data_IF_429267694951
#
_entry.id   IF_429267694951
#
_cell.length_a   1.000
_cell.length_b   1.000
_cell.length_c   1.000
_cell.angle_alpha   90.00
_cell.angle_beta   90.00
_cell.angle_gamma   90.00
#
_symmetry.space_group_name_H-M   'P 1'
#
loop_
_entity.id
_entity.type
_entity.pdbx_description
1 polymer ?
#
# COMPACT_ATOMS: atom_id res chain seq x y z
N UNK A 1 1.65 7.25 8.36
CA UNK A 1 1.16 7.11 6.97
C UNK A 1 0.96 5.98 5.97
N UNK A 2 0.65 6.28 4.99
CA UNK A 2 -0.09 5.41 3.86
C UNK A 2 0.81 5.68 2.92
N UNK A 3 1.79 4.79 2.42
CA UNK A 3 2.19 5.11 1.03
C UNK A 3 2.39 3.95 0.03
N UNK A 4 2.22 4.23 -1.47
CA UNK A 4 1.73 3.39 -2.07
C UNK A 4 3.30 3.61 -3.41
N UNK A 5 4.13 2.50 -3.99
CA UNK A 5 4.64 2.30 -5.12
C UNK A 5 4.11 1.96 -6.45
N UNK A 6 3.87 2.91 -7.01
CA UNK A 6 3.46 2.86 -8.43
C UNK A 6 3.98 2.74 -9.64
N UNK A 7 3.95 1.98 -10.44
CA UNK A 7 4.47 2.36 -12.38
C UNK A 7 4.27 0.95 -12.95
N UNK A 8 5.49 1.25 -14.28
CA UNK A 8 5.27 0.29 -15.01
C UNK A 8 5.63 -1.07 -14.70
N UNK A 9 5.37 -1.94 -15.48
CA UNK A 9 6.05 -3.32 -15.18
C UNK A 9 7.38 -3.35 -15.41
N UNK A 10 8.69 -3.86 -14.91
CA UNK A 10 9.90 -3.65 -14.87
C UNK A 10 10.92 -2.05 -14.85
N UNK A 11 9.65 -0.80 -13.91
CA UNK A 11 10.70 0.35 -14.16
C UNK A 11 10.93 0.59 -12.57
N UNK A 12 10.83 -0.78 -12.17
CA UNK A 12 11.83 -1.11 -10.29
C UNK A 12 11.25 -0.53 -9.42
N UNK A 13 10.00 -0.14 -9.35
CA UNK A 13 8.48 0.15 -8.20
C UNK A 13 9.53 -1.16 -6.82
N UNK A 14 9.63 -2.60 -7.02
CA UNK A 14 9.62 -3.25 -5.72
C UNK A 14 11.31 -3.13 -4.71
N UNK A 15 12.14 -2.52 -5.83
CA UNK A 15 13.63 -2.38 -5.88
C UNK A 15 12.94 -0.62 -4.95
N UNK A 16 12.45 -0.09 -5.26
CA UNK A 16 12.99 1.17 -4.73
C UNK A 16 11.70 1.23 -3.42
N UNK A 17 10.98 0.70 -3.32
CA UNK A 17 9.67 0.18 -2.26
C UNK A 17 10.67 -0.61 -1.16
N UNK A 18 11.44 -1.36 -1.54
CA UNK A 18 12.22 -2.09 -0.68
C UNK A 18 13.46 -1.29 -0.21
N UNK A 19 14.29 -0.94 -0.80
CA UNK A 19 15.46 0.76 -0.39
C UNK A 19 14.51 1.14 0.70
N UNK A 20 13.59 2.27 0.43
CA UNK A 20 13.02 2.62 1.02
C UNK A 20 12.39 2.19 2.59
N UNK A 21 11.78 1.03 2.69
CA UNK A 21 11.11 0.39 3.46
C UNK A 21 12.82 0.40 4.51
N UNK A 22 13.97 -0.20 3.88
CA UNK A 22 14.79 -0.56 4.79
C UNK A 22 15.35 0.99 5.11
N UNK A 23 14.89 2.00 4.82
CA UNK A 23 15.67 3.52 4.89
C UNK A 23 14.69 3.45 6.11
N UNK A 24 13.46 3.39 6.40
CA UNK A 24 12.98 4.22 7.28
C UNK A 24 12.79 3.07 8.56
N UNK A 25 13.23 1.79 8.28
CA UNK A 25 13.80 1.10 9.50
C UNK A 25 14.77 1.46 10.34
N UNK A 26 15.88 1.60 8.87
CA UNK A 26 17.18 2.83 9.63
C UNK A 26 16.53 3.99 10.55
N UNK A 27 15.84 4.24 10.04
CA UNK A 27 15.61 5.44 11.23
C UNK A 27 14.20 5.28 11.89
N UNK A 28 14.51 3.85 12.79
CA UNK A 28 13.38 3.61 13.51
C UNK A 28 11.93 3.88 13.60
N UNK A 29 11.72 3.73 12.40
CA UNK A 29 10.27 3.85 11.96
C UNK A 29 9.45 2.30 11.82
N UNK A 30 7.68 2.03 12.40
CA UNK A 30 7.23 1.28 12.59
C UNK A 30 7.33 0.88 11.19
N UNK A 31 7.11 -0.48 10.41
CA UNK A 31 6.92 -0.44 9.17
C UNK A 31 6.19 -1.90 8.95
N UNK A 32 4.90 -1.54 8.15
CA UNK A 32 4.34 -2.81 7.65
C UNK A 32 4.40 -2.35 5.95
N UNK A 33 5.20 -3.74 5.59
CA UNK A 33 5.34 -3.64 4.24
C UNK A 33 4.39 -4.79 3.55
N UNK A 34 3.36 -4.29 2.87
CA UNK A 34 2.44 -5.12 1.77
C UNK A 34 2.99 -5.22 0.55
N UNK A 35 2.90 -6.29 0.16
CA UNK A 35 3.36 -7.12 -0.90
C UNK A 35 1.95 -7.00 -2.40
N UNK A 36 1.55 -6.47 -2.99
CA UNK A 36 0.17 -6.47 -3.99
C UNK A 36 0.43 -6.18 -4.91
N UNK A 37 2.24 -6.66 -5.37
CA UNK A 37 1.88 -6.69 -6.99
C UNK A 37 1.91 -8.46 -7.60
N UNK A 38 1.54 -8.33 -8.75
CA UNK A 38 1.08 -9.87 -9.57
C UNK A 38 2.37 -10.80 -9.36
N UNK A 39 3.39 -10.50 -9.19
CA UNK A 39 4.96 -11.25 -9.26
C UNK A 39 5.53 -11.44 -7.56
N UNK A 40 4.66 -10.89 -6.56
CA UNK A 40 5.36 -10.99 -5.35
C UNK A 40 6.88 -11.33 -4.92
N UNK A 41 7.32 -9.83 -5.26
CA UNK A 41 9.30 -10.18 -5.18
C UNK A 41 9.47 -9.27 -4.08
N UNK A 42 8.56 -8.68 -3.20
CA UNK A 42 9.09 -7.67 -2.42
C UNK A 42 9.92 -8.02 -0.63
N UNK A 43 9.49 -9.82 -0.85
CA UNK A 43 9.39 -10.69 0.43
C UNK A 43 11.21 -10.63 0.04
N UNK A 44 11.56 -11.44 -1.36
CA UNK A 44 12.86 -11.28 -1.64
C UNK A 44 13.71 -9.94 -1.55
N UNK A 45 13.02 -9.26 -2.20
CA UNK A 45 14.26 -7.75 -2.52
C UNK A 45 14.42 -7.17 -0.70
N UNK A 46 13.68 -7.55 0.09
CA UNK A 46 13.85 -8.14 1.78
C UNK A 46 14.57 -8.23 2.25
N UNK A 47 14.88 -9.68 1.75
CA UNK A 47 15.81 -10.57 2.22
C UNK A 47 15.36 -11.84 2.32
N UNK A 48 14.22 -11.77 2.09
CA UNK A 48 14.04 -13.92 2.41
C UNK A 48 14.52 -14.54 1.24
N UNK A 49 14.48 -15.90 1.71
CA UNK A 49 15.01 -16.59 0.09
C UNK A 49 14.34 -17.34 0.05
N UNK A 50 13.86 -18.07 -1.31
CA UNK A 50 12.94 -18.18 -1.89
C UNK A 50 11.81 -19.41 -1.17
N UNK A 51 12.08 -19.74 0.05
CA UNK A 51 11.47 -20.85 0.33
C UNK A 51 10.57 -20.05 1.70
N UNK A 52 11.16 -19.25 1.98
CA UNK A 52 10.76 -18.05 3.26
C UNK A 52 9.72 -17.51 2.36
N UNK A 53 10.01 -16.87 1.41
CA UNK A 53 9.23 -16.00 0.61
C UNK A 53 8.00 -16.75 0.01
N UNK A 54 8.03 -17.89 -0.71
CA UNK A 54 7.02 -18.90 -1.00
C UNK A 54 5.93 -19.11 0.41
N UNK A 55 6.19 -19.46 1.49
CA UNK A 55 5.81 -19.57 2.37
C UNK A 55 5.17 -18.69 3.46
N UNK A 56 5.27 -17.34 2.75
CA UNK A 56 4.61 -16.57 3.34
C UNK A 56 2.86 -16.29 3.28
N UNK A 57 2.33 -15.75 4.73
CA UNK A 57 0.77 -16.83 4.17
C UNK A 57 -0.20 -15.40 3.36
N UNK A 58 -1.25 -15.94 2.47
CA UNK A 58 -1.40 -14.67 1.34
C UNK A 58 -2.45 -14.66 2.11
N UNK A 59 -2.82 -13.15 2.48
CA UNK A 59 -4.11 -12.33 3.05
C UNK A 59 -5.07 -13.02 2.27
N UNK A 60 -5.08 -13.14 0.93
CA UNK A 60 -6.59 -13.43 0.51
C UNK A 60 -7.42 -15.34 1.04
N UNK A 61 -6.06 -15.90 1.41
CA UNK A 61 -6.85 -16.91 2.10
C UNK A 61 -7.24 -16.60 3.53
N UNK A 62 -7.23 -15.68 4.09
CA UNK A 62 -7.80 -15.15 5.44
C UNK A 62 -8.91 -14.29 5.35
N UNK A 63 -9.24 -13.83 4.47
CA UNK A 63 -10.45 -13.16 3.82
C UNK A 63 -11.41 -13.09 4.97
N UNK A 64 -12.66 -14.47 5.37
CA UNK A 64 -13.20 -14.62 6.42
C UNK A 64 -13.08 -14.13 8.09
N UNK A 65 -11.38 -14.44 8.25
CA UNK A 65 -10.92 -13.95 9.71
C UNK A 65 -10.98 -12.37 9.56
N UNK A 66 -10.03 -11.87 8.30
CA UNK A 66 -10.09 -10.20 8.19
C UNK A 66 -11.31 -9.96 8.29
N UNK A 67 -12.49 -9.94 7.23
CA UNK A 67 -13.73 -9.50 7.51
C UNK A 67 -14.12 -9.73 9.04
N UNK A 68 -14.42 -10.85 9.64
CA UNK A 68 -15.03 -10.95 11.03
C UNK A 68 -14.21 -9.98 11.93
N UNK A 69 -12.97 -9.94 11.94
CA UNK A 69 -12.35 -9.20 13.12
C UNK A 69 -12.63 -7.58 12.72
N UNK A 70 -12.88 -7.48 11.51
CA UNK A 70 -12.61 -5.97 10.78
C UNK A 70 -14.39 -5.33 11.31
N UNK A 71 -15.09 -6.62 11.16
CA UNK A 71 -16.79 -5.72 11.22
C UNK A 71 -16.48 -5.97 12.73
N UNK A 72 -16.39 -6.58 13.71
CA UNK A 72 -16.07 -6.21 15.29
C UNK A 72 -17.57 -5.87 15.49
N UNK A 73 -18.30 -5.59 16.47
CA UNK A 73 -19.64 -5.40 16.87
C UNK A 73 -20.34 -4.41 16.11
N UNK A 74 -20.04 -3.90 14.64
CA UNK A 74 -20.61 -3.07 13.77
C UNK A 74 -22.02 -3.39 13.65
N UNK A 75 -22.94 -2.86 13.96
CA UNK A 75 -24.36 -3.64 13.87
C UNK A 75 -24.83 -3.19 11.99
N UNK A 76 -24.37 -2.24 11.91
CA UNK A 76 -24.85 -2.33 10.26
C UNK A 76 -24.48 -3.21 9.63
N UNK A 77 -23.69 -3.73 10.19
CA UNK A 77 -22.70 -5.07 8.69
C UNK A 77 -23.27 -6.77 9.16
N UNK A 78 -23.99 -6.99 9.28
CA UNK A 78 -24.81 -8.20 9.86
C UNK A 78 -24.04 -9.17 9.57
N UNK A 79 -23.00 -9.82 8.57
CA UNK A 79 -22.74 -10.40 8.45
C UNK A 79 -21.20 -10.42 7.88
N UNK A 80 -20.14 -10.78 8.23
CA UNK A 80 -18.69 -10.65 7.10
C UNK A 80 -18.92 -11.41 5.70
N UNK A 81 -19.69 -11.89 6.02
CA UNK A 81 -20.66 -12.47 4.31
C UNK A 81 -20.57 -11.54 3.07
N UNK A 82 -21.42 -10.68 3.80
CA UNK A 82 -21.80 -9.03 3.31
C UNK A 82 -20.69 -7.51 3.23
N UNK A 83 -20.08 -8.17 3.58
CA UNK A 83 -18.42 -7.39 3.50
C UNK A 83 -18.22 -7.11 1.97
N UNK A 84 -18.32 -6.43 1.50
CA UNK A 84 -17.13 -6.17 0.01
C UNK A 84 -15.55 -5.46 0.67
N UNK A 85 -14.85 -5.06 -0.71
CA UNK A 85 -13.52 -5.10 -0.39
C UNK A 85 -13.36 -3.29 0.03
N UNK A 86 -14.31 -2.77 -0.54
CA UNK A 86 -14.91 -1.53 -0.16
C UNK A 86 -15.53 -0.81 1.12
N UNK A 87 -16.08 -1.70 1.83
CA UNK A 87 -16.93 -1.47 3.02
C UNK A 87 -16.14 -0.72 4.24
N UNK A 88 -16.79 0.44 4.44
CA UNK A 88 -16.05 1.46 5.18
C UNK A 88 -16.58 0.70 7.03
N UNK A 89 -15.57 1.36 7.74
CA UNK A 89 -15.83 0.74 9.15
C UNK A 89 -16.84 2.02 9.51
N UNK A 90 -17.30 1.69 11.07
CA UNK A 90 -18.33 2.49 11.44
C UNK A 90 -18.20 2.17 12.89
N UNK A 91 -18.98 2.67 13.39
CA UNK A 91 -19.62 2.45 14.62
C UNK A 91 -19.61 0.76 15.88
N UNK A 92 -18.42 0.85 16.58
CA UNK A 92 -18.14 -1.02 16.55
C UNK A 92 -17.68 -1.73 15.68
N UNK A 93 -16.70 -1.17 15.07
CA UNK A 93 -15.91 -2.11 13.83
C UNK A 93 -14.67 -1.94 14.72
N UNK A 94 -13.92 -2.81 14.30
CA UNK A 94 -12.57 -2.70 14.68
C UNK A 94 -11.29 -2.24 13.48
N UNK A 95 -10.50 -1.38 14.32
CA UNK A 95 -9.55 -0.75 13.57
C UNK A 95 -8.24 -1.08 13.52
N UNK A 96 -7.39 -0.99 12.46
CA UNK A 96 -6.20 -1.69 12.43
C UNK A 96 -5.18 -0.66 13.26
N UNK A 97 -3.72 -0.94 13.81
CA UNK A 97 -3.14 -0.08 14.69
C UNK A 97 -2.06 -0.60 13.93
N UNK A 98 -0.41 0.15 13.56
CA UNK A 98 0.52 -0.33 12.96
C UNK A 98 0.68 -1.10 14.51
N UNK A 99 1.39 -0.36 15.41
CA UNK A 99 1.97 -1.34 16.32
C UNK A 99 1.13 -2.16 17.37
N UNK A 100 -0.05 -2.27 17.17
CA UNK A 100 -0.50 -3.53 17.37
C UNK A 100 -0.55 -4.87 17.06
N UNK A 101 -0.88 -5.94 17.60
CA UNK A 101 -0.70 -7.16 17.92
C UNK A 101 -2.19 -7.18 17.80
N UNK A 102 -2.84 -8.38 16.48
CA UNK A 102 -4.09 -8.65 16.27
C UNK A 102 -4.02 -10.04 15.63
N UNK A 103 -5.20 -10.47 15.55
CA UNK A 103 -5.13 -12.12 14.71
C UNK A 103 -4.94 -11.86 13.20
N UNK A 104 -4.94 -10.70 13.11
CA UNK A 104 -4.89 -10.19 11.33
C UNK A 104 -3.69 -10.51 10.93
N UNK A 105 -2.91 -9.98 11.74
CA UNK A 105 -0.81 -9.93 11.84
C UNK A 105 -0.69 -11.02 12.17
N UNK A 106 -0.86 -11.72 13.20
CA UNK A 106 -0.88 -13.43 13.86
C UNK A 106 -0.68 -14.36 12.42
N UNK A 107 -1.87 -14.29 11.89
CA UNK A 107 -1.84 -15.23 10.20
C UNK A 107 -1.09 -14.53 9.48
N UNK A 108 -1.55 -13.44 9.35
CA UNK A 108 -0.98 -12.96 7.50
C UNK A 108 0.32 -12.14 7.26
N UNK A 109 0.71 -11.76 8.43
CA UNK A 109 2.26 -11.09 8.96
C UNK A 109 3.57 -11.86 9.27
N UNK A 110 4.69 -11.68 8.06
CA UNK A 110 5.84 -12.30 8.98
C UNK A 110 7.23 -10.89 9.81
N UNK A 111 7.82 -11.35 10.85
CA UNK A 111 8.57 -10.23 10.89
C UNK A 111 9.74 -10.50 10.32
N UNK A 112 10.22 -9.44 9.19
CA UNK A 112 10.92 -9.12 8.48
C UNK A 112 12.76 -8.65 9.23
N UNK A 113 13.53 -9.62 9.65
CA UNK A 113 14.95 -8.94 10.53
C UNK A 113 15.73 -8.34 8.78
N UNK A 114 15.96 -6.89 8.97
CA UNK A 114 16.36 -5.85 8.18
C UNK A 114 17.72 -5.67 8.46
N UNK A 115 18.84 -4.92 8.35
CA UNK A 115 20.14 -4.48 9.05
C UNK A 115 19.99 -3.97 10.44
N UNK A 116 19.15 -2.97 10.48
CA UNK A 116 18.94 -1.21 11.53
C UNK A 116 17.79 -1.57 11.78
N UNK A 117 16.58 -2.56 12.33
CA UNK A 117 15.56 -2.80 12.18
C UNK A 117 14.59 -4.03 11.53
N UNK A 118 13.45 -4.33 12.41
CA UNK A 118 12.46 -5.71 12.48
C UNK A 118 11.32 -4.44 11.23
N UNK A 119 10.59 -5.41 10.38
CA UNK A 119 9.77 -4.88 9.20
C UNK A 119 8.79 -6.05 9.25
N UNK A 120 7.02 -5.94 9.43
CA UNK A 120 5.71 -6.77 9.16
C UNK A 120 5.64 -6.53 8.14
N UNK A 121 6.06 -8.03 7.46
CA UNK A 121 5.69 -8.23 5.73
C UNK A 121 4.55 -8.99 5.30
N UNK A 122 3.70 -8.58 4.57
CA UNK A 122 2.37 -9.52 4.35
C UNK A 122 2.22 -9.29 2.80
N UNK A 123 1.60 -9.97 2.27
CA UNK A 123 2.05 -10.67 0.87
C UNK A 123 0.18 -10.71 0.24
N UNK A 124 -0.38 -10.75 -0.51
CA UNK A 124 -1.70 -11.02 -1.32
C UNK A 124 -1.55 -12.36 -1.33
N UNK A 125 -0.13 -13.29 -1.56
CA UNK A 125 -0.39 -14.16 -2.53
C UNK A 125 -0.15 -14.42 -3.63
N UNK A 126 0.68 -15.58 -4.53
CA UNK A 126 0.71 -15.51 -5.57
C UNK A 126 -0.12 -16.26 -6.52
N UNK A 127 -0.82 -16.20 -7.91
CA UNK A 127 -1.76 -16.41 -8.59
C UNK A 127 -1.66 -17.91 -8.72
N UNK A 128 -2.58 -18.53 -7.86
CA UNK A 128 -2.54 -19.96 -8.27
C UNK A 128 -3.22 -20.54 -9.57
N UNK A 129 -2.99 -21.91 -9.83
CA UNK A 129 -3.68 -22.64 -10.88
C UNK A 129 -4.89 -22.86 -10.48
N UNK A 130 -5.54 -22.93 -9.48
CA UNK A 130 -6.98 -22.90 -8.93
C UNK A 130 -8.00 -21.36 -9.17
N UNK A 131 -7.01 -20.39 -9.43
CA UNK A 131 -7.35 -19.32 -9.25
C UNK A 131 -7.17 -18.86 -11.36
N UNK A 132 -6.91 -19.42 -12.14
CA UNK A 132 -6.75 -19.29 -13.58
C UNK A 132 -8.42 -19.43 -14.43
N UNK A 133 -8.88 -18.62 -14.73
CA UNK A 133 -10.04 -18.91 -15.50
C UNK A 133 -11.28 -19.08 -14.38
N UNK A 134 -10.80 -18.37 -12.97
CA UNK A 134 -12.33 -18.86 -11.55
C UNK A 134 -12.32 -17.29 -10.87
N UNK A 135 -11.22 -16.56 -10.94
CA UNK A 135 -10.52 -15.39 -10.08
C UNK A 135 -10.25 -14.48 -10.38
N UNK A 136 -10.44 -13.40 -10.74
CA UNK A 136 -9.73 -12.41 -11.08
C UNK A 136 -9.00 -11.49 -9.97
N UNK A 137 -7.62 -11.24 -9.94
CA UNK A 137 -6.49 -10.91 -9.23
C UNK A 137 -7.36 -9.63 -8.41
N UNK A 138 -8.33 -8.70 -8.60
CA UNK A 138 -9.33 -8.35 -7.87
C UNK A 138 -10.05 -8.69 -6.61
N UNK A 139 -10.14 -10.60 -6.53
CA UNK A 139 -10.19 -10.83 -5.06
C UNK A 139 -9.04 -10.39 -4.25
N UNK A 140 -7.35 -10.80 -4.58
CA UNK A 140 -6.85 -10.85 -3.33
C UNK A 140 -5.99 -9.73 -3.11
N UNK A 141 -5.95 -7.98 -4.13
CA UNK A 141 -5.79 -7.19 -3.87
C UNK A 141 -7.03 -6.69 -2.77
N UNK A 142 -8.40 -7.00 -2.43
CA UNK A 142 -9.48 -6.70 -1.76
C UNK A 142 -9.14 -6.62 -0.32
N UNK A 143 -8.06 -7.80 0.13
CA UNK A 143 -7.78 -8.00 1.39
C UNK A 143 -7.11 -6.72 2.07
N UNK A 144 -6.18 -6.60 1.03
CA UNK A 144 -4.88 -5.00 1.12
C UNK A 144 -6.15 -3.93 1.12
N UNK A 145 -6.92 -3.73 0.67
CA UNK A 145 -8.10 -2.65 0.35
C UNK A 145 -8.58 -2.58 2.15
N UNK A 146 -9.52 -3.43 2.99
CA UNK A 146 -10.24 -3.80 3.45
C UNK A 146 -9.63 -3.28 4.82
N UNK A 147 -7.90 -3.86 4.96
CA UNK A 147 -7.17 -3.44 5.71
C UNK A 147 -6.94 -1.94 5.75
N UNK A 148 -6.55 -1.47 4.60
CA UNK A 148 -6.49 0.26 4.03
C UNK A 148 -7.39 1.33 4.95
N UNK A 149 -8.50 0.39 4.32
CA UNK A 149 -9.93 1.24 5.23
C UNK A 149 -10.04 1.25 6.17
N UNK A 150 -9.89 0.36 7.12
CA UNK A 150 -9.99 0.07 8.65
C UNK A 150 -8.64 0.44 9.29
N UNK A 151 -7.06 0.39 8.36
CA UNK A 151 -6.37 1.33 8.66
C UNK A 151 -6.26 2.54 9.82
N UNK A 152 -5.94 3.39 10.99
CA UNK A 152 -5.38 4.12 11.75
C UNK A 152 -3.76 3.77 11.99
N UNK A 153 -3.11 5.05 11.38
CA UNK A 153 -1.86 4.86 11.40
C UNK A 153 -1.35 6.40 12.26
N UNK A 154 -0.55 6.45 13.17
CA UNK A 154 -0.18 7.44 14.14
C UNK A 154 1.55 8.12 13.27
N UNK A 155 2.15 9.04 13.95
CA UNK A 155 3.43 9.86 13.66
C UNK A 155 4.62 8.25 13.58
N UNK A 156 5.36 8.30 12.84
CA UNK A 156 6.11 7.38 12.51
C UNK A 156 5.95 5.86 12.43
N UNK A 157 4.68 5.94 12.13
CA UNK A 157 4.24 4.58 11.72
C UNK A 157 3.98 4.25 10.46
N UNK A 158 4.44 3.35 9.51
CA UNK A 158 4.46 3.47 8.01
C UNK A 158 4.13 2.41 7.33
N UNK A 159 2.55 2.40 6.39
CA UNK A 159 2.26 1.51 5.56
C UNK A 159 2.36 1.39 4.22
N UNK A 160 4.14 0.39 3.96
CA UNK A 160 4.39 0.68 2.27
C UNK A 160 3.75 -0.24 1.38
N UNK A 161 3.09 0.15 0.40
CA UNK A 161 2.61 -1.27 -0.40
C UNK A 161 3.29 -0.97 -1.78
N UNK A 162 3.97 -1.88 -1.92
CA UNK A 162 3.73 -2.15 -3.15
C UNK A 162 3.13 -2.94 -3.93
N UNK A 163 2.95 -2.24 -5.34
CA UNK A 163 1.39 -2.33 -6.10
C UNK A 163 1.72 -2.33 -7.77
N UNK A 164 0.96 -2.66 -8.51
CA UNK A 164 0.91 -2.62 -9.81
C UNK A 164 0.02 -0.84 -10.02
N UNK A 165 0.97 -0.47 -11.16
CA UNK A 165 -0.09 1.16 -11.67
C UNK A 165 -1.49 0.48 -12.14
N UNK A 166 -1.91 -0.32 -11.94
CA UNK A 166 -2.97 -1.43 -12.73
C UNK A 166 -4.32 -0.60 -12.61
N UNK A 167 -5.33 -1.26 -13.51
CA UNK A 167 -6.91 -0.65 -13.62
C UNK A 167 -7.34 -0.71 -12.17
N UNK A 168 -6.85 -1.88 -11.38
CA UNK A 168 -7.36 -2.46 -10.02
C UNK A 168 -7.62 -1.44 -9.19
N UNK A 169 -6.63 -1.06 -8.85
CA UNK A 169 -6.62 0.34 -7.83
C UNK A 169 -7.33 1.29 -7.81
N UNK A 170 -8.02 1.08 -9.29
CA UNK A 170 -8.90 2.81 -9.82
C UNK A 170 -10.11 1.94 -9.59
N UNK A 171 -10.84 1.13 -9.96
CA UNK A 171 -12.13 -0.25 -10.07
C UNK A 171 -12.31 -0.04 -8.24
N UNK A 172 -11.82 0.07 -7.44
CA UNK A 172 -12.41 -0.17 -6.22
C UNK A 172 -11.93 0.97 -5.27
N UNK A 173 -11.41 2.56 -5.35
CA UNK A 173 -10.98 3.84 -4.91
C UNK A 173 -9.46 3.37 -4.11
N UNK A 174 -8.66 2.33 -3.76
CA UNK A 174 -7.34 1.92 -3.62
C UNK A 174 -6.78 2.98 -3.50
N UNK A 175 -6.41 3.88 -4.87
CA UNK A 175 -5.76 4.75 -4.87
C UNK A 175 -5.74 5.96 -4.43
N UNK A 176 -7.18 5.83 -3.57
CA UNK A 176 -7.45 7.27 -2.68
C UNK A 176 -7.09 7.00 -1.13
N UNK A 177 -6.63 5.98 -0.78
CA UNK A 177 -6.21 4.83 0.50
C UNK A 177 -4.86 5.72 1.24
N UNK A 178 -3.85 6.33 0.10
CA UNK A 178 -2.74 6.37 0.33
C UNK A 178 -2.46 8.17 0.77
N UNK A 179 -1.62 8.42 1.94
CA UNK A 179 -0.67 10.10 1.58
C UNK A 179 -0.13 10.55 1.03
N UNK A 180 0.51 9.02 0.37
CA UNK A 180 1.71 9.69 -0.78
C UNK A 180 1.40 8.32 -1.87
N UNK A 181 1.39 8.76 -3.22
CA UNK A 181 1.64 7.37 -4.17
C UNK A 181 2.96 8.17 -4.99
N UNK A 182 4.34 7.09 -5.05
CA UNK A 182 5.35 7.04 -5.33
C UNK A 182 5.01 6.82 -6.84
N UNK A 183 4.92 7.46 -7.81
CA UNK A 183 5.08 6.57 -9.46
C UNK A 183 6.52 6.83 -9.74
N UNK A 184 6.71 5.34 -9.95
CA UNK A 184 8.28 5.15 -10.47
C UNK A 184 7.84 4.93 -11.90
N UNK A 185 9.32 6.01 -13.09
CA UNK A 185 9.23 6.03 -13.81
C UNK A 185 10.40 6.18 -14.52
N UNK A 186 10.58 4.99 -15.76
CA UNK A 186 11.73 5.32 -16.59
C UNK A 186 11.79 6.34 -17.62
N UNK A 187 13.17 7.35 -17.79
CA UNK A 187 13.02 8.24 -18.43
C UNK A 187 12.76 7.61 -20.00
N UNK A 188 12.03 7.34 -20.47
CA UNK A 188 11.44 6.44 -21.57
C UNK A 188 9.89 6.59 -21.88
N UNK A 189 9.20 7.42 -22.88
CA UNK A 189 7.92 7.61 -23.23
C UNK A 189 6.96 6.44 -22.75
N UNK A 190 7.25 5.43 -22.80
CA UNK A 190 6.43 4.12 -22.15
C UNK A 190 6.90 4.22 -20.63
N UNK A 191 7.22 4.39 -20.08
CA UNK A 191 7.67 4.92 -18.99
C UNK A 191 6.92 5.39 -18.27
N UNK A 192 7.14 6.79 -18.97
CA UNK A 192 5.82 8.22 -18.80
C UNK A 192 4.54 7.94 -18.63
N UNK A 193 4.48 7.45 -20.08
CA UNK A 193 2.61 7.29 -20.11
C UNK A 193 1.80 6.83 -19.34
N UNK A 194 2.05 6.00 -17.89
CA UNK A 194 1.75 5.28 -16.97
C UNK A 194 1.59 6.42 -16.00
N UNK A 195 2.30 7.23 -15.84
CA UNK A 195 2.18 8.57 -14.94
C UNK A 195 0.85 9.26 -15.46
N UNK A 196 1.29 9.97 -17.25
CA UNK A 196 -0.58 10.59 -17.53
C UNK A 196 -1.55 9.52 -17.33
N UNK A 197 -1.94 8.26 -17.55
CA UNK A 197 -3.20 7.55 -17.46
C UNK A 197 -3.08 8.06 -15.69
N UNK A 198 -2.65 7.26 -14.98
CA UNK A 198 -2.62 7.61 -13.30
C UNK A 198 -3.18 9.45 -12.89
N UNK A 199 -2.45 10.31 -13.38
CA UNK A 199 -2.79 11.94 -12.98
C UNK A 199 -4.10 11.68 -13.77
N UNK A 200 -4.80 11.26 -14.80
CA UNK A 200 -5.73 11.68 -15.64
C UNK A 200 -7.20 11.19 -14.32
N UNK A 201 -6.72 9.84 -13.96
CA UNK A 201 -8.09 8.51 -13.26
C UNK A 201 -7.93 9.47 -11.33
N UNK A 202 -6.53 10.19 -11.05
CA UNK A 202 -6.84 10.66 -9.87
C UNK A 202 -6.86 12.16 -9.87
N UNK A 203 -6.99 12.81 -11.07
CA UNK A 203 -7.23 14.06 -11.17
C UNK A 203 -8.41 15.01 -9.99
N UNK A 204 -9.85 14.11 -9.65
CA UNK A 204 -10.74 14.63 -8.86
C UNK A 204 -10.31 14.28 -7.83
N UNK A 205 -9.67 13.57 -7.33
CA UNK A 205 -9.51 13.29 -5.90
C UNK A 205 -8.83 13.20 -4.65
N UNK A 206 -8.15 14.55 -5.24
CA UNK A 206 -6.81 15.33 -4.83
C UNK A 206 -5.88 14.44 -4.28
N UNK A 207 -5.58 13.01 -4.84
CA UNK A 207 -4.46 11.86 -4.54
C UNK A 207 -2.84 13.06 -4.56
N UNK A 208 -2.32 12.69 -3.44
CA UNK A 208 -1.22 13.19 -3.57
C UNK A 208 0.15 12.11 -4.51
N UNK A 209 0.66 12.40 -5.23
CA UNK A 209 1.47 12.01 -6.27
C UNK A 209 2.62 12.27 -6.38
N UNK A 210 3.71 11.47 -6.29
CA UNK A 210 5.24 12.22 -6.85
C UNK A 210 5.29 11.29 -7.41
N UNK A 211 6.55 11.46 -8.86
CA UNK A 211 7.76 10.72 -9.40
C UNK A 211 8.89 10.27 -9.07
N UNK A 212 9.17 9.48 -9.50
CA UNK A 212 10.85 8.69 -8.60
C UNK A 212 10.79 8.94 -10.21
N UNK A 213 12.12 9.26 -11.10
CA UNK A 213 12.67 8.99 -12.22
C UNK A 213 13.52 7.64 -11.94
N UNK A 214 13.90 6.40 -11.92
CA UNK A 214 14.60 5.65 -11.93
C UNK A 214 15.25 4.86 -13.10
N UNK A 215 16.18 4.40 -13.14
CA UNK A 215 17.89 3.84 -13.99
C UNK A 215 18.38 5.46 -15.03
N UNK A 216 18.20 6.30 -13.88
CA UNK A 216 18.53 7.68 -14.76
C UNK A 216 20.22 7.78 -14.60
N UNK A 217 20.85 7.61 -16.25
CA UNK A 217 21.99 7.58 -16.63
C UNK A 217 22.85 9.15 -16.69
N UNK A 218 21.95 10.27 -16.45
CA UNK A 218 22.41 11.59 -16.64
C UNK A 218 21.43 12.70 -16.46
N UNK A 219 21.91 13.95 -16.69
CA UNK A 219 21.42 15.02 -17.18
C UNK A 219 20.08 14.89 -17.90
N UNK A 220 20.32 14.47 -19.26
CA UNK A 220 19.48 14.54 -20.30
C UNK A 220 18.19 13.74 -19.95
N UNK A 221 18.29 12.94 -19.14
CA UNK A 221 17.12 11.63 -18.59
C UNK A 221 16.71 12.75 -17.67
N UNK A 222 16.99 13.50 -16.85
CA UNK A 222 16.42 13.97 -15.79
C UNK A 222 15.75 15.58 -16.49
N UNK A 223 15.86 16.11 -17.56
CA UNK A 223 15.54 17.25 -18.35
C UNK A 223 14.01 16.27 -18.89
N UNK A 224 14.28 15.43 -19.72
CA UNK A 224 13.43 14.55 -20.36
C UNK A 224 12.07 14.09 -19.18
N UNK A 225 12.96 13.86 -18.37
CA UNK A 225 11.45 13.18 -17.23
C UNK A 225 10.98 14.69 -16.56
N UNK A 226 11.62 15.70 -16.03
CA UNK A 226 10.92 17.34 -15.91
C UNK A 226 10.21 17.90 -17.10
N UNK A 227 10.10 17.85 -18.39
CA UNK A 227 9.49 18.05 -19.75
C UNK A 227 8.35 17.36 -19.39
N UNK A 228 8.20 15.75 -19.24
CA UNK A 228 6.96 14.82 -19.01
C UNK A 228 5.78 14.96 -18.59
N UNK A 229 6.84 15.32 -17.17
CA UNK A 229 5.96 15.12 -15.65
C UNK A 229 5.95 16.36 -14.83
N UNK A 230 6.99 17.56 -14.83
CA UNK A 230 6.66 18.78 -14.17
C UNK A 230 7.32 18.42 -12.95
N UNK A 231 6.24 19.39 -12.07
CA UNK A 231 6.41 19.95 -10.99
C UNK A 231 6.26 18.63 -9.90
N UNK A 232 5.43 16.93 -10.50
CA UNK A 232 5.57 16.07 -10.09
C UNK A 232 6.71 15.38 -10.23
N UNK A 233 7.95 15.72 -10.83
CA UNK A 233 9.32 14.85 -10.15
C UNK A 233 9.85 15.52 -9.30
N UNK A 234 9.98 14.16 -7.77
CA UNK A 234 10.31 14.49 -6.75
C UNK A 234 12.36 14.69 -7.34
N UNK A 235 12.27 13.24 -7.82
CA UNK A 235 13.66 12.88 -7.47
C UNK A 235 14.28 11.94 -8.32
N UNK A 236 15.59 12.06 -9.13
CA UNK A 236 16.11 10.62 -10.16
C UNK A 236 17.18 9.97 -9.47
N UNK A 237 16.77 8.45 -9.70
CA UNK A 237 17.60 7.50 -8.46
C UNK A 237 18.33 6.57 -10.15
N UNK A 238 19.64 7.05 -9.85
CA UNK A 238 20.66 6.37 -10.94
C UNK A 238 21.09 4.98 -10.67
N UNK A 239 22.14 4.19 -11.15
CA UNK A 239 22.42 2.93 -11.10
C UNK A 239 23.14 2.91 -9.82
N UNK A 240 23.33 1.83 -8.96
CA UNK A 240 23.64 1.26 -7.83
C UNK A 240 24.12 0.14 -7.95
N UNK A 241 25.58 -0.36 -7.74
CA UNK A 241 26.18 -1.76 -7.37
C UNK A 241 25.88 -2.04 -6.25
N UNK A 242 25.08 -1.29 -4.83
CA UNK A 242 24.28 -1.73 -3.35
C UNK A 242 23.06 -2.81 -4.29
N UNK A 243 22.42 -1.75 -5.01
CA UNK A 243 20.97 -2.73 -6.05
C UNK A 243 21.54 -3.88 -6.34
N UNK A 244 22.65 -3.78 -7.56
CA UNK A 244 22.84 -4.46 -8.59
C UNK A 244 23.28 -5.96 -7.63
N UNK A 245 23.88 -5.58 -6.21
CA UNK A 245 24.78 -6.75 -5.44
C UNK A 245 23.26 -7.51 -5.24
N UNK A 246 22.50 -6.64 -4.55
CA UNK A 246 21.54 -7.37 -3.81
C UNK A 246 20.51 -8.34 -4.89
N UNK A 247 20.21 -8.05 -6.22
CA UNK A 247 19.72 -8.43 -6.98
C UNK A 247 20.17 -9.67 -7.41
N UNK A 248 21.82 -10.18 -7.29
CA UNK A 248 22.29 -10.82 -7.50
C UNK A 248 22.15 -11.65 -6.14
N UNK A 249 21.58 -11.56 -5.43
CA UNK A 249 21.61 -12.23 -4.08
C UNK A 249 22.90 -12.08 -3.28
N UNK A 250 23.60 -11.30 -3.46
CA UNK A 250 24.89 -10.29 -2.40
C UNK A 250 24.82 -9.42 -2.12
N UNK A 251 23.55 -9.21 -0.92
CA UNK A 251 23.15 -8.20 -0.08
C UNK A 251 24.37 -7.38 0.18
N UNK A 252 24.62 -6.07 0.71
CA UNK A 252 25.90 -5.63 1.33
C UNK A 252 24.87 -4.88 2.72
N UNK A 253 25.48 -4.62 3.41
CA UNK A 253 24.67 -3.59 4.94
C UNK A 253 24.07 -2.72 4.05
N UNK A 254 23.05 -2.42 4.61
CA UNK A 254 22.49 -1.09 4.21
C UNK A 254 23.16 0.22 4.14
N UNK A 255 24.11 0.04 5.45
CA UNK A 255 24.82 1.85 5.66
C UNK A 255 25.60 1.88 4.35
N UNK A 256 25.47 0.88 3.64
CA UNK A 256 27.26 1.45 2.82
C UNK A 256 26.12 1.51 1.10
N UNK A 257 24.99 1.69 1.16
CA UNK A 257 24.06 2.24 -0.01
C UNK A 257 24.67 3.71 -0.55
N UNK A 258 24.90 3.69 -1.67
CA UNK A 258 25.68 5.32 -2.12
C UNK A 258 24.93 6.50 -1.63
N UNK A 259 25.86 7.68 -1.19
CA UNK A 259 25.44 8.42 -0.71
C UNK A 259 23.90 9.50 -1.04
N UNK A 260 24.17 9.54 -3.25
CA UNK A 260 23.28 10.08 -3.54
C UNK A 260 21.86 9.32 -3.03
N UNK A 261 21.69 7.81 -3.51
CA UNK A 261 20.83 7.03 -3.07
C UNK A 261 19.95 7.21 -1.99
N UNK A 262 20.49 7.57 -0.35
CA UNK A 262 20.23 7.23 0.76
C UNK A 262 19.27 9.05 1.15
N UNK A 263 20.23 9.79 -0.06
CA UNK A 263 19.33 10.97 -0.29
C UNK A 263 18.07 11.31 -0.74
N UNK A 264 17.99 10.73 -2.02
CA UNK A 264 16.88 9.95 -2.31
C UNK A 264 15.98 9.37 -2.00
N UNK A 265 16.21 8.72 -0.98
CA UNK A 265 15.35 8.16 0.15
C UNK A 265 14.79 8.53 0.95
N UNK A 266 15.62 9.91 1.35
CA UNK A 266 15.23 10.77 2.86
C UNK A 266 14.31 11.64 1.49
N UNK A 267 14.72 12.49 0.72
CA UNK A 267 13.23 13.23 -0.21
C UNK A 267 12.43 12.64 -0.42
N UNK A 268 12.54 10.87 -0.55
CA UNK A 268 10.57 10.67 -0.53
C UNK A 268 10.46 10.00 1.18
N UNK A 269 11.16 10.27 2.62
CA UNK A 269 10.57 10.42 3.04
C UNK A 269 9.84 11.81 4.01
N UNK A 270 10.95 12.48 3.05
CA UNK A 270 9.97 14.00 3.89
C UNK A 270 8.78 14.30 2.81
N UNK A 271 8.99 14.14 1.61
CA UNK A 271 7.53 14.19 0.36
C UNK A 271 6.31 13.64 1.77
N UNK A 272 6.70 12.35 2.13
CA UNK A 272 5.65 11.81 2.39
C UNK A 272 5.30 12.01 4.04
N UNK A 273 5.54 12.78 4.84
CA UNK A 273 5.99 13.39 5.80
C UNK A 273 5.25 14.81 5.63
N UNK A 274 5.62 15.50 4.63
CA UNK A 274 4.87 17.12 4.12
C UNK A 274 3.30 16.74 3.77
N UNK A 275 3.27 15.43 3.09
CA UNK A 275 1.49 14.90 2.79
C UNK A 275 0.67 14.61 3.82
N UNK A 276 1.35 14.05 4.84
CA UNK A 276 0.52 13.27 6.10
C UNK A 276 0.13 14.67 6.60
N UNK A 277 1.24 16.00 6.80
CA UNK A 277 0.46 16.83 8.08
C UNK A 277 -0.68 17.36 6.85
N UNK A 278 -0.61 17.28 5.75
CA UNK A 278 -1.82 17.54 4.74
C UNK A 278 -3.11 16.73 4.74
N UNK A 279 -3.09 15.63 5.55
CA UNK A 279 -4.27 14.35 5.55
C UNK A 279 -5.66 14.96 6.13
N UNK A 280 -6.76 15.21 5.28
CA UNK A 280 -7.78 15.38 5.36
C UNK A 280 -9.08 13.85 6.11
N UNK A 281 -8.95 13.86 6.93
CA UNK A 281 -9.69 12.58 7.40
C UNK A 281 -11.21 12.48 6.75
N UNK A 282 -11.93 13.80 6.93
CA UNK A 282 -13.41 13.81 6.45
C UNK A 282 -13.06 13.22 4.60
N UNK A 283 -12.40 14.19 4.21
CA UNK A 283 -11.94 13.78 2.76
C UNK A 283 -11.72 12.46 2.55
N UNK A 284 -10.59 11.41 3.23
CA UNK A 284 -10.81 10.09 3.11
C UNK A 284 -11.55 9.77 3.73
N UNK A 285 -12.41 9.61 4.31
CA UNK A 285 -13.70 8.76 4.64
C UNK A 285 -14.96 9.31 3.76
N UNK A 286 -14.57 10.31 2.84
CA UNK A 286 -16.13 10.44 2.09
C UNK A 286 -15.77 9.68 0.93
N UNK A 287 -14.58 9.36 0.49
CA UNK A 287 -14.25 9.42 -0.37
C UNK A 287 -14.47 7.17 -0.64
N UNK A 288 -14.16 7.31 0.85
CA UNK A 288 -14.11 5.49 1.02
C UNK A 288 -15.57 5.36 0.57
N UNK A 289 -16.30 5.91 1.52
CA UNK A 289 -18.12 6.08 1.33
C UNK A 289 -18.24 5.89 -0.51
N UNK A 290 -17.81 6.81 -0.83
CA UNK A 290 -18.48 6.94 -2.11
C UNK A 290 -18.26 5.91 -3.16
N UNK A 291 -16.95 5.35 -3.35
CA UNK A 291 -16.72 4.17 -3.56
C UNK A 291 -17.15 2.89 -3.10
N UNK A 292 -17.43 2.85 -1.94
CA UNK A 292 -18.23 1.64 -1.44
C UNK A 292 -19.55 1.92 -2.26
N UNK A 293 -20.56 3.34 -2.59
CA UNK A 293 -21.67 3.02 -2.68
C UNK A 293 -21.72 2.97 -4.42
N UNK A 294 -20.70 3.20 -4.74
CA UNK A 294 -20.49 3.07 -6.32
C UNK A 294 -20.19 1.52 -6.41
N UNK A 295 -19.69 1.01 -5.93
CA UNK A 295 -19.36 -0.68 -5.90
C UNK A 295 -20.90 -1.54 -5.70
N UNK A 296 -21.98 -1.21 -4.27
CA UNK A 296 -22.51 -1.63 -3.96
C UNK A 296 -23.58 -1.53 -4.78
N UNK A 297 -23.80 -0.81 -5.74
CA UNK A 297 -24.48 -0.26 -6.88
C UNK A 297 -24.72 -0.92 -7.67
N UNK A 298 -22.89 -1.33 -8.49
CA UNK A 298 -22.43 -1.35 -9.55
C UNK A 298 -22.54 -3.22 -9.49
N UNK A 299 -22.61 -4.15 -8.64
CA UNK A 299 -21.77 -5.62 -8.81
C UNK A 299 -22.52 -6.05 -7.24
N UNK A 300 -22.29 -5.04 -6.07
CA UNK A 300 -22.29 -5.42 -4.61
C UNK A 300 -23.70 -6.28 -4.21
N UNK A 301 -24.88 -5.41 -3.83
CA UNK A 301 -25.82 -5.90 -4.06
C UNK A 301 -26.56 -7.02 -4.42
N UNK A 302 -26.60 -7.18 -5.65
CA UNK A 302 -26.50 -8.37 -6.42
C UNK A 302 -26.05 -9.36 -6.18
N UNK A 303 -24.98 -9.19 -5.78
CA UNK A 303 -23.88 -10.57 -5.25
C UNK A 303 -23.91 -11.44 -3.94
N UNK A 304 -24.34 -10.06 -3.26
CA UNK A 304 -24.64 -10.31 -2.17
C UNK A 304 -25.89 -10.45 -1.72
N UNK A 305 -26.70 -10.26 -2.13
CA UNK A 305 -28.51 -10.27 -1.87
C UNK A 305 -28.61 -9.11 -0.45
N UNK A 306 -27.86 -8.70 -0.48
CA UNK A 306 -28.19 -7.10 0.60
C UNK A 306 -27.55 -5.72 -0.08
N UNK A 307 -28.36 -4.93 0.87
CA UNK A 307 -28.60 -3.26 0.42
C UNK A 307 -27.03 -2.64 1.29
N UNK A 308 -26.26 -2.80 0.39
CA UNK A 308 -24.76 -3.03 0.97
C UNK A 308 -24.91 -0.90 1.94
N UNK A 309 -25.02 -0.08 1.00
CA UNK A 309 -25.55 1.09 1.37
C UNK A 309 -25.88 1.07 2.32
N UNK A 310 -26.54 0.15 3.42
CA UNK A 310 -27.03 0.31 4.44
C UNK A 310 -25.71 0.05 5.45
N UNK A 311 -24.53 -0.47 5.15
CA UNK A 311 -23.29 -0.47 6.18
C UNK A 311 -22.76 0.81 6.09
N UNK A 312 -23.33 2.08 5.42
CA UNK A 312 -22.26 3.31 5.89
C UNK A 312 -22.84 3.84 7.43
N UNK A 313 -21.95 4.24 7.86
CA UNK A 313 -22.20 4.63 9.34
C UNK A 313 -21.90 6.46 8.86
N UNK A 314 -23.35 7.58 8.93
CA UNK A 314 -23.04 8.51 8.21
C UNK A 314 -22.66 9.34 9.22
N UNK A 315 -22.58 9.33 10.35
CA UNK A 315 -22.00 9.54 11.52
C UNK A 315 -20.55 9.51 12.00
N UNK A 316 -20.20 8.24 11.30
CA UNK A 316 -18.20 7.83 11.80
C UNK A 316 -17.93 8.61 10.95
N UNK A 317 -16.31 9.19 11.34
CA UNK A 317 -15.19 9.60 10.10
C UNK A 317 -13.85 8.97 10.96
N UNK A 318 -13.47 8.16 10.13
CA UNK A 318 -12.15 7.43 10.44
C UNK A 318 -10.92 8.46 10.88
N UNK A 319 -10.65 8.33 12.04
CA UNK A 319 -9.71 9.58 12.40
C UNK A 319 -8.63 8.96 13.47
N UNK A 320 -7.77 9.54 13.85
CA UNK A 320 -6.61 9.24 14.82
C UNK A 320 -7.16 9.00 16.17
N UNK A 321 -8.34 10.01 16.30
CA UNK A 321 -8.79 9.96 17.96
C UNK A 321 -9.33 8.95 18.48
N UNK A 322 -9.43 7.71 17.21
CA UNK A 322 -10.27 6.68 17.54
C UNK A 322 -8.70 5.74 17.74
N UNK A 323 -7.41 5.67 17.97
CA UNK A 323 -6.75 4.82 19.16
C UNK A 323 -6.51 5.17 20.11
N UNK A 324 -7.82 6.27 20.94
CA UNK A 324 -7.23 5.95 22.58
C UNK A 324 -7.97 5.25 23.29
N UNK A 325 -9.05 4.88 22.46
CA UNK A 325 -10.30 4.51 22.75
C UNK A 325 -10.15 2.66 22.66
N UNK A 326 -9.51 1.87 22.46
CA UNK A 326 -8.64 0.56 22.45
C UNK A 326 -7.74 0.33 23.73
N UNK A 327 -7.52 1.36 24.44
CA UNK A 327 -6.46 1.07 25.68
C UNK A 327 -7.43 0.41 27.17
N UNK A 328 -8.52 0.37 26.61
CA UNK A 328 -9.15 -0.26 28.30
C UNK A 328 -8.73 -1.65 28.10
N UNK A 329 -8.35 -2.42 28.75
CA UNK A 329 -7.79 -3.88 28.92
C UNK A 329 -9.01 -4.04 29.71
N UNK A 330 -9.91 -5.08 29.82
CA UNK A 330 -10.42 -5.40 30.80
C UNK A 330 -10.07 -6.12 32.21
N UNK A 331 -10.27 -5.88 33.25
CA UNK A 331 -9.37 -6.33 34.38
C UNK A 331 -9.83 -7.60 34.77
#
# INVERSE_FOLDING_TARGET
MKIAFVGKGGSGKTTLSSLFIRHLAANEAHVIAVDADINQHLGAALGLDEAEAAALPAMGAHLPLIKDYLRGSNPRIASAETMIKTTPPGEGSRLLRVREDNPIFDACARTVRLDDGDVRLMATGPFTESDLGVACYHSKVGAVELCLNHLVDGPDEYVVVDMTAGSDSFASGMFTRFDMTFLVAEPTRKGVSVYRQYKEYARDYGVALKVVGNKVQGPDDLEFLRAEVGDDLLIGVGHSDWVRSMEKGRPSRFELLEADNRMALQALQDAAEDSYELRDWERYTRQMVHFHLKNAESWGNEKTGADLAAQVDPAFVLDERHAGAGAAAPA
#
